data_IF_236160974373
#
_entry.id   IF_236160974373
#
_cell.length_a   1.000
_cell.length_b   1.000
_cell.length_c   1.000
_cell.angle_alpha   90.00
_cell.angle_beta   90.00
_cell.angle_gamma   90.00
#
_symmetry.space_group_name_H-M   'P 1'
#
loop_
_entity.id
_entity.type
_entity.pdbx_description
1 polymer ?
#
# COMPACT_ATOMS: atom_id res chain seq x y z
N UNK A 1 -0.77 2.61 -0.56
CA UNK A 1 -2.27 1.92 -1.13
C UNK A 1 -2.82 2.67 0.12
N UNK A 2 -3.37 2.77 1.30
CA UNK A 2 -4.38 2.51 2.01
C UNK A 2 -4.75 4.41 2.31
N UNK A 3 -3.57 5.52 2.02
CA UNK A 3 -3.64 7.03 1.99
C UNK A 3 -4.56 7.31 0.36
N UNK A 4 -4.60 6.57 -0.26
CA UNK A 4 -4.75 6.40 -1.84
C UNK A 4 -6.39 6.04 -2.11
N UNK A 5 -6.83 5.73 -0.61
CA UNK A 5 -8.04 4.57 -1.13
C UNK A 5 -9.12 5.89 -0.74
N UNK A 6 -9.54 6.98 -0.10
CA UNK A 6 -10.22 7.84 -0.46
C UNK A 6 -9.92 8.53 -1.57
N UNK A 7 -8.93 8.55 -2.06
CA UNK A 7 -9.37 9.05 -3.41
C UNK A 7 -9.74 8.66 -4.59
N UNK A 8 -9.41 7.21 -4.80
CA UNK A 8 -10.02 6.36 -5.47
C UNK A 8 -11.37 6.37 -5.41
N UNK A 9 -11.63 5.98 -4.07
CA UNK A 9 -13.34 5.67 -4.03
C UNK A 9 -14.46 6.86 -4.40
N UNK A 10 -13.47 8.53 -3.86
CA UNK A 10 -14.22 9.69 -4.43
C UNK A 10 -13.90 9.70 -6.02
N UNK A 11 -13.03 9.43 -6.49
CA UNK A 11 -12.68 9.37 -8.36
C UNK A 11 -14.10 8.46 -8.63
N UNK A 12 -13.93 7.54 -7.96
CA UNK A 12 -14.90 6.23 -8.65
C UNK A 12 -16.54 6.73 -8.53
N UNK A 13 -17.17 7.81 -7.44
CA UNK A 13 -17.92 8.06 -7.48
C UNK A 13 -18.50 9.57 -7.92
N UNK A 14 -17.28 10.23 -8.62
CA UNK A 14 -17.74 11.56 -9.24
C UNK A 14 -18.02 10.99 -10.93
N UNK A 15 -16.97 10.31 -11.04
CA UNK A 15 -16.91 9.41 -12.62
C UNK A 15 -18.42 8.83 -12.53
N UNK A 16 -18.79 7.93 -11.61
CA UNK A 16 -19.78 7.65 -12.18
C UNK A 16 -20.98 7.58 -11.61
N UNK A 17 -21.06 9.42 -11.46
CA UNK A 17 -22.09 9.96 -11.07
C UNK A 17 -22.41 10.75 -12.49
N UNK A 18 -21.46 11.17 -13.54
CA UNK A 18 -22.22 11.48 -14.79
C UNK A 18 -23.09 10.80 -15.60
N UNK A 19 -23.33 9.36 -15.49
CA UNK A 19 -24.11 8.77 -15.98
C UNK A 19 -25.38 8.07 -14.61
N UNK A 20 -26.41 8.76 -14.92
CA UNK A 20 -27.51 8.78 -13.64
C UNK A 20 -28.72 8.50 -14.52
N UNK A 21 -28.57 7.43 -15.80
CA UNK A 21 -29.52 7.18 -16.23
C UNK A 21 -30.15 5.55 -15.59
N UNK A 22 -29.43 5.07 -14.92
CA UNK A 22 -29.38 3.85 -13.77
C UNK A 22 -30.24 3.93 -12.91
N UNK A 23 -30.64 2.73 -12.39
CA UNK A 23 -31.67 2.81 -11.07
C UNK A 23 -30.78 1.91 -9.90
N UNK A 24 -29.50 2.04 -10.10
CA UNK A 24 -28.43 1.47 -9.32
C UNK A 24 -27.89 2.60 -7.89
N UNK A 25 -27.00 2.07 -7.00
CA UNK A 25 -26.78 2.82 -6.46
C UNK A 25 -25.54 4.18 -6.64
N UNK A 26 -26.46 5.67 -6.34
CA UNK A 26 -25.80 7.15 -7.47
C UNK A 26 -26.13 6.70 -8.14
N UNK A 27 -27.39 6.40 -8.70
CA UNK A 27 -28.17 6.54 -10.03
C UNK A 27 -29.32 7.20 -9.60
N UNK A 28 -29.81 8.11 -10.40
CA UNK A 28 -31.35 8.80 -10.36
C UNK A 28 -32.33 8.49 -11.17
N UNK A 29 -32.00 7.44 -12.31
CA UNK A 29 -32.99 6.77 -12.86
C UNK A 29 -33.21 7.73 -14.01
N UNK A 30 -32.52 8.96 -14.49
CA UNK A 30 -33.12 9.85 -15.13
C UNK A 30 -33.07 9.57 -17.08
N UNK A 31 -33.54 10.28 -17.78
CA UNK A 31 -33.77 10.10 -18.99
C UNK A 31 -32.68 10.64 -19.84
N UNK A 32 -32.17 9.91 -21.01
CA UNK A 32 -30.66 10.00 -21.88
C UNK A 32 -30.45 11.69 -21.59
N UNK A 33 -31.71 12.56 -22.08
CA UNK A 33 -31.62 13.71 -22.35
C UNK A 33 -31.34 14.45 -21.11
N UNK A 34 -32.58 14.16 -19.98
CA UNK A 34 -32.28 14.96 -18.95
C UNK A 34 -30.82 15.09 -18.38
N UNK A 35 -30.20 13.56 -18.25
CA UNK A 35 -28.94 13.62 -17.85
C UNK A 35 -27.74 14.47 -18.28
N UNK A 36 -27.45 14.82 -20.11
CA UNK A 36 -27.33 15.46 -20.71
C UNK A 36 -27.53 17.01 -20.13
N UNK A 37 -28.61 17.52 -20.05
CA UNK A 37 -28.73 19.01 -19.77
C UNK A 37 -28.85 19.58 -18.45
N UNK A 38 -28.70 18.44 -17.26
CA UNK A 38 -28.74 18.73 -15.56
C UNK A 38 -27.05 18.61 -15.59
N UNK A 39 -26.46 19.70 -14.56
CA UNK A 39 -25.74 19.63 -14.25
C UNK A 39 -25.10 18.95 -12.78
N UNK A 40 -23.61 18.26 -12.41
CA UNK A 40 -23.58 17.27 -12.01
C UNK A 40 -22.56 17.71 -11.12
N UNK A 41 -22.77 17.93 -9.81
CA UNK A 41 -21.93 18.59 -8.53
C UNK A 41 -21.40 20.18 -9.13
N UNK A 42 -20.13 20.12 -9.38
CA UNK A 42 -20.27 21.71 -9.90
C UNK A 42 -19.16 21.59 -11.49
N UNK A 43 -19.63 20.54 -12.28
CA UNK A 43 -19.28 20.61 -13.63
C UNK A 43 -20.95 21.32 -14.05
N UNK A 44 -21.04 21.73 -14.74
CA UNK A 44 -22.13 22.65 -16.31
C UNK A 44 -22.63 21.19 -16.84
N UNK A 45 -23.70 21.41 -17.50
CA UNK A 45 -24.34 20.49 -18.61
C UNK A 45 -23.66 20.22 -19.88
N UNK A 46 -22.93 21.29 -19.86
CA UNK A 46 -21.79 21.24 -20.97
C UNK A 46 -20.72 20.70 -20.66
N UNK A 47 -20.00 20.62 -19.63
CA UNK A 47 -19.19 19.44 -18.93
C UNK A 47 -19.24 18.11 -18.80
N UNK A 48 -20.97 17.60 -18.50
CA UNK A 48 -21.22 16.46 -18.48
C UNK A 48 -21.46 15.88 -20.04
N UNK A 49 -21.72 16.80 -20.82
CA UNK A 49 -22.07 16.78 -22.06
C UNK A 49 -20.15 16.08 -22.33
N UNK A 50 -19.74 17.27 -22.89
CA UNK A 50 -18.10 16.45 -22.67
C UNK A 50 -17.23 15.20 -22.36
N UNK A 51 -17.56 14.72 -21.13
CA UNK A 51 -17.34 14.02 -20.65
C UNK A 51 -18.16 12.84 -21.14
N UNK A 52 -19.24 12.87 -21.26
CA UNK A 52 -19.86 11.60 -22.04
C UNK A 52 -19.78 11.41 -23.38
N UNK A 53 -19.22 12.28 -23.85
CA UNK A 53 -18.48 12.38 -25.40
C UNK A 53 -17.24 11.77 -25.74
N UNK A 54 -16.58 11.83 -24.10
CA UNK A 54 -14.95 11.37 -24.30
C UNK A 54 -15.31 9.73 -24.54
N UNK A 55 -14.09 9.85 -25.87
CA UNK A 55 -13.95 8.37 -25.94
C UNK A 55 -12.66 7.73 -26.06
N UNK A 56 -11.85 6.40 -25.78
CA UNK A 56 -10.86 6.24 -26.37
C UNK A 56 -10.79 4.75 -27.29
N UNK A 57 -10.17 4.73 -28.27
CA UNK A 57 -10.59 4.22 -29.23
C UNK A 57 -12.07 3.74 -29.85
N UNK A 58 -13.16 4.74 -29.97
CA UNK A 58 -14.58 4.36 -29.59
C UNK A 58 -14.82 3.93 -28.41
N UNK A 59 -14.45 3.79 -27.40
CA UNK A 59 -15.27 2.89 -26.18
C UNK A 59 -15.45 4.45 -25.35
N UNK A 60 -16.63 4.75 -24.61
CA UNK A 60 -16.72 5.69 -23.90
C UNK A 60 -16.03 5.28 -22.43
N UNK A 61 -15.27 6.56 -22.02
CA UNK A 61 -14.21 6.38 -21.37
C UNK A 61 -15.36 6.33 -19.79
N UNK A 62 -16.57 7.13 -19.63
CA UNK A 62 -17.05 6.79 -18.05
C UNK A 62 -17.73 4.99 -18.51
N UNK A 63 -17.93 4.44 -19.35
CA UNK A 63 -18.18 3.07 -19.61
C UNK A 63 -17.51 2.02 -18.60
N UNK A 64 -18.29 0.80 -18.47
CA UNK A 64 -17.87 -0.40 -17.87
C UNK A 64 -18.03 -1.17 -18.74
N UNK A 65 -17.29 -2.21 -18.87
CA UNK A 65 -17.80 -3.88 -19.51
C UNK A 65 -19.02 -3.96 -18.91
N UNK A 66 -19.21 -4.00 -17.93
CA UNK A 66 -20.56 -4.40 -16.99
C UNK A 66 -22.09 -3.34 -17.50
N UNK A 67 -21.41 -2.05 -17.67
CA UNK A 67 -22.72 -1.02 -18.15
C UNK A 67 -24.24 -1.71 -18.83
N UNK A 68 -25.10 -1.57 -18.19
CA UNK A 68 -26.65 -2.12 -18.78
C UNK A 68 -26.55 -1.62 -20.30
N UNK A 69 -27.05 -2.21 -21.34
CA UNK A 69 -27.71 -1.59 -22.54
C UNK A 69 -28.50 -0.64 -22.20
N UNK A 70 -29.33 -0.54 -21.51
CA UNK A 70 -30.49 0.64 -21.51
C UNK A 70 -29.56 1.86 -21.20
N UNK A 71 -27.95 1.54 -20.47
CA UNK A 71 -27.87 3.15 -19.97
C UNK A 71 -26.10 3.62 -20.47
N UNK A 72 -26.54 2.50 -22.53
CA UNK A 72 -25.09 3.06 -23.22
C UNK A 72 -25.93 4.12 -23.84
N UNK A 73 -27.12 4.03 -23.86
CA UNK A 73 -28.35 5.07 -24.29
C UNK A 73 -27.29 6.61 -24.02
N UNK A 74 -27.42 6.71 -22.64
CA UNK A 74 -26.61 7.68 -22.30
C UNK A 74 -25.22 8.62 -23.00
N UNK A 75 -25.09 7.73 -23.74
CA UNK A 75 -23.49 7.82 -24.79
C UNK A 75 -23.75 8.36 -26.04
N UNK A 76 -25.12 8.64 -26.13
CA UNK A 76 -25.73 8.93 -27.87
C UNK A 76 -26.08 10.41 -27.67
N UNK A 77 -25.16 11.03 -28.16
CA UNK A 77 -24.95 12.70 -28.02
C UNK A 77 -24.72 13.38 -29.81
N UNK A 78 -25.05 14.42 -29.51
CA UNK A 78 -25.14 14.93 -30.88
C UNK A 78 -23.90 14.65 -31.77
N UNK A 79 -22.96 14.63 -30.73
CA UNK A 79 -21.90 14.52 -31.31
C UNK A 79 -21.02 13.45 -31.81
N UNK A 80 -21.70 12.57 -31.21
CA UNK A 80 -21.45 11.05 -31.50
C UNK A 80 -22.84 10.27 -30.93
N UNK A 81 -23.27 10.00 -32.49
CA UNK A 81 -24.99 9.71 -32.62
C UNK A 81 -24.72 7.89 -32.67
N UNK A 82 -23.63 7.17 -32.86
CA UNK A 82 -23.91 6.22 -32.69
C UNK A 82 -23.27 5.41 -31.09
N UNK A 83 -24.66 4.62 -31.10
CA UNK A 83 -24.34 3.52 -29.69
C UNK A 83 -23.10 2.68 -29.50
N UNK A 84 -22.41 3.05 -28.23
CA UNK A 84 -21.39 2.50 -28.03
C UNK A 84 -21.21 0.96 -27.99
N UNK A 85 -20.77 0.35 -29.26
CA UNK A 85 -20.56 -1.28 -28.95
C UNK A 85 -19.90 -2.42 -27.53
N UNK A 86 -20.81 -3.02 -27.08
CA UNK A 86 -19.75 -3.26 -25.90
C UNK A 86 -18.71 -3.78 -26.25
N UNK A 87 -18.49 -4.53 -27.85
CA UNK A 87 -17.11 -5.13 -28.02
C UNK A 87 -16.19 -3.93 -27.91
N UNK A 88 -16.06 -3.09 -28.42
CA UNK A 88 -15.19 -2.39 -28.32
C UNK A 88 -14.99 -1.59 -26.82
N UNK A 89 -16.05 -1.60 -26.01
CA UNK A 89 -15.21 -1.39 -24.40
C UNK A 89 -15.06 -2.26 -23.63
N UNK A 90 -15.13 -3.92 -24.38
CA UNK A 90 -14.10 -4.85 -23.65
C UNK A 90 -12.81 -4.52 -24.55
N UNK A 91 -12.85 -4.66 -25.62
CA UNK A 91 -11.38 -4.44 -26.53
C UNK A 91 -10.57 -3.16 -26.02
N UNK A 92 -10.89 -1.89 -25.51
CA UNK A 92 -10.30 -1.34 -24.60
C UNK A 92 -10.33 -1.59 -23.32
N UNK A 93 -11.02 -1.81 -22.71
CA UNK A 93 -10.70 -2.39 -20.86
C UNK A 93 -10.03 -3.33 -20.45
N UNK A 94 -10.02 -4.59 -21.20
CA UNK A 94 -9.25 -5.63 -20.94
C UNK A 94 -8.10 -5.45 -21.04
N UNK A 95 -7.44 -4.70 -21.85
CA UNK A 95 -6.02 -4.88 -21.96
C UNK A 95 -5.61 -4.10 -21.35
N UNK A 96 -6.30 -2.97 -20.02
CA UNK A 96 -6.12 -2.07 -19.74
C UNK A 96 -6.12 -2.39 -18.01
N UNK A 97 -6.89 -3.38 -17.70
CA UNK A 97 -7.15 -4.75 -16.80
C UNK A 97 -5.81 -5.25 -16.52
N UNK A 98 -5.22 -5.59 -17.38
CA UNK A 98 -3.99 -6.40 -17.70
C UNK A 98 -2.94 -5.90 -17.42
N UNK A 99 -2.74 -4.77 -17.97
CA UNK A 99 -1.79 -3.76 -17.68
C UNK A 99 -1.73 -3.64 -16.25
N UNK A 100 -2.75 -2.68 -15.76
CA UNK A 100 -2.81 -2.24 -14.43
C UNK A 100 -2.45 -3.94 -13.75
N UNK A 101 -3.30 -4.48 -13.95
CA UNK A 101 -2.84 -5.70 -12.98
C UNK A 101 -1.18 -6.30 -12.85
N UNK A 102 -1.08 -6.15 -13.75
CA UNK A 102 0.71 -6.84 -14.03
C UNK A 102 1.60 -5.72 -13.37
N UNK A 103 0.87 -4.36 -13.44
CA UNK A 103 1.77 -3.23 -13.03
C UNK A 103 1.51 -3.15 -11.25
N UNK A 104 0.37 -3.56 -11.32
CA UNK A 104 0.39 -3.53 -9.80
C UNK A 104 1.40 -4.50 -8.88
N UNK A 105 1.27 -5.78 -9.55
CA UNK A 105 1.64 -6.65 -9.22
C UNK A 105 3.39 -6.07 -9.19
N UNK A 106 3.83 -5.62 -10.17
CA UNK A 106 5.64 -5.19 -10.22
C UNK A 106 5.59 -4.00 -9.44
N UNK A 107 4.60 -3.57 -8.30
CA UNK A 107 4.72 -2.00 -7.84
C UNK A 107 5.01 -2.89 -6.59
N UNK A 108 4.13 -3.97 -5.99
CA UNK A 108 4.20 -4.52 -4.64
C UNK A 108 5.33 -4.98 -4.71
N UNK A 109 5.56 -5.79 -5.65
CA UNK A 109 6.80 -6.85 -5.34
C UNK A 109 7.96 -5.90 -5.16
N UNK A 110 8.46 -4.86 -5.93
CA UNK A 110 9.38 -3.58 -5.51
C UNK A 110 9.44 -3.12 -4.27
N UNK A 111 8.24 -2.85 -4.14
CA UNK A 111 7.65 -2.28 -2.34
C UNK A 111 8.11 -3.73 -1.43
N UNK A 112 8.09 -4.69 -2.04
CA UNK A 112 8.11 -5.57 -0.40
C UNK A 112 9.20 -6.04 -0.14
N UNK A 113 10.34 -6.23 -1.90
CA UNK A 113 11.82 -5.99 -1.31
C UNK A 113 12.85 -5.50 -0.95
N UNK A 114 12.03 -4.20 -0.39
CA UNK A 114 12.62 -2.95 -0.05
C UNK A 114 12.13 -2.89 1.53
N UNK A 115 11.78 -3.75 2.39
CA UNK A 115 10.75 -4.24 3.57
C UNK A 115 12.28 -4.68 4.53
N UNK A 116 12.54 -4.03 5.42
CA UNK A 116 13.34 -3.99 6.44
C UNK A 116 13.60 -5.80 7.23
N UNK A 117 14.44 -6.31 7.54
CA UNK A 117 14.13 -7.97 7.91
C UNK A 117 13.46 -7.98 9.18
N UNK A 118 13.01 -7.14 9.96
CA UNK A 118 12.88 -6.63 11.16
C UNK A 118 10.95 -6.74 10.75
N UNK A 119 10.32 -6.12 10.06
CA UNK A 119 9.34 -6.39 9.06
C UNK A 119 8.84 -7.24 8.14
N UNK A 120 9.85 -7.83 7.44
CA UNK A 120 9.34 -9.20 6.86
C UNK A 120 9.58 -10.21 8.08
N UNK A 121 10.20 -10.49 9.34
CA UNK A 121 10.12 -11.54 10.19
C UNK A 121 8.54 -11.22 11.24
N UNK A 122 7.62 -10.29 10.70
CA UNK A 122 6.64 -9.88 11.25
C UNK A 122 5.60 -10.63 10.76
N UNK A 123 4.87 -11.80 10.84
CA UNK A 123 3.42 -12.72 10.69
C UNK A 123 2.38 -11.36 9.71
N UNK A 124 1.96 -10.68 10.64
CA UNK A 124 1.14 -10.11 9.85
C UNK A 124 1.73 -8.91 8.43
N UNK A 125 3.07 -9.06 8.80
CA UNK A 125 3.56 -8.41 7.34
C UNK A 125 3.60 -9.47 6.01
N UNK A 126 3.63 -10.98 6.36
CA UNK A 126 3.75 -11.48 5.53
C UNK A 126 2.49 -11.97 5.15
N UNK A 127 1.81 -11.58 5.48
CA UNK A 127 0.05 -11.70 5.54
C UNK A 127 -0.18 -10.19 4.16
N UNK A 128 0.12 -9.64 4.47
CA UNK A 128 0.12 -8.39 4.21
C UNK A 128 0.50 -8.42 2.37
N UNK A 129 1.80 -8.57 2.53
CA UNK A 129 2.71 -8.92 1.61
C UNK A 129 1.91 -9.92 0.37
N UNK A 130 1.72 -11.25 1.32
CA UNK A 130 1.19 -11.96 -0.05
C UNK A 130 -0.90 -11.19 -0.65
N UNK A 131 -1.02 -10.40 0.15
CA UNK A 131 -2.41 -9.96 -0.20
C UNK A 131 -1.88 -8.85 -1.45
N UNK A 132 -0.87 -8.12 -1.03
CA UNK A 132 -0.62 -6.86 -2.08
C UNK A 132 0.17 -7.73 -3.22
N UNK A 133 0.81 -8.75 -2.77
CA UNK A 133 1.31 -9.50 -4.43
C UNK A 133 0.74 -10.12 -5.31
N UNK A 134 -0.82 -10.58 -4.69
CA UNK A 134 -1.63 -11.65 -5.93
C UNK A 134 -2.67 -11.04 -5.98
N UNK A 135 -3.51 -11.28 -4.27
CA UNK A 135 -4.98 -10.70 -4.17
C UNK A 135 -5.30 -9.59 -4.89
N UNK A 136 -4.32 -8.33 -4.95
CA UNK A 136 -4.83 -7.04 -5.21
C UNK A 136 -4.35 -6.87 -6.76
N UNK A 137 -3.21 -7.40 -7.48
CA UNK A 137 -3.38 -8.04 -8.81
C UNK A 137 -4.93 -8.62 -9.39
N UNK A 138 -5.22 -9.89 -8.56
CA UNK A 138 -6.17 -10.78 -9.11
C UNK A 138 -7.64 -10.12 -9.02
N UNK A 139 -7.55 -8.67 -7.65
CA UNK A 139 -8.91 -8.16 -7.24
C UNK A 139 -9.04 -6.76 -8.51
N UNK A 140 -8.13 -6.42 -9.35
CA UNK A 140 -8.25 -5.60 -10.44
C UNK A 140 -8.83 -6.82 -11.59
N UNK A 141 -8.28 -7.56 -11.65
CA UNK A 141 -9.14 -8.47 -12.84
C UNK A 141 -10.02 -8.69 -12.73
N UNK A 142 -11.01 -9.10 -11.46
CA UNK A 142 -11.94 -9.68 -11.05
C UNK A 142 -13.10 -8.31 -11.04
N UNK A 143 -11.98 -7.27 -10.56
CA UNK A 143 -13.40 -5.90 -10.02
C UNK A 143 -13.33 -4.73 -11.59
N UNK A 144 -12.39 -4.85 -11.87
CA UNK A 144 -12.20 -3.74 -13.35
C UNK A 144 -13.61 -4.14 -14.32
N UNK A 145 -14.18 -5.33 -14.53
CA UNK A 145 -14.80 -5.04 -15.62
C UNK A 145 -16.19 -4.40 -14.74
N UNK A 146 -15.78 -3.90 -13.75
CA UNK A 146 -16.88 -2.82 -13.32
C UNK A 146 -16.61 -1.68 -12.98
N UNK A 147 -15.69 -0.93 -13.72
CA UNK A 147 -14.99 -0.03 -13.16
C UNK A 147 -15.10 1.11 -14.26
N UNK A 148 -14.98 1.86 -14.69
CA UNK A 148 -15.26 2.94 -16.12
C UNK A 148 -13.79 3.27 -16.35
N UNK A 149 -13.93 3.06 -17.66
CA UNK A 149 -12.61 3.25 -18.49
C UNK A 149 -11.66 4.44 -18.39
N UNK A 150 -12.13 5.25 -17.65
CA UNK A 150 -11.49 6.38 -17.04
C UNK A 150 -10.61 5.91 -15.84
N UNK A 151 -11.27 5.03 -15.05
CA UNK A 151 -10.85 4.48 -13.55
C UNK A 151 -9.66 3.83 -14.12
N UNK A 152 -9.75 2.92 -15.06
CA UNK A 152 -8.55 1.86 -15.49
C UNK A 152 -7.38 2.79 -16.00
N UNK A 153 -7.85 3.95 -17.01
CA UNK A 153 -6.51 4.61 -17.12
C UNK A 153 -5.90 5.32 -15.72
N UNK A 154 -6.59 6.00 -14.97
CA UNK A 154 -6.00 6.49 -13.79
C UNK A 154 -5.14 5.37 -12.94
N UNK A 155 -5.93 3.88 -12.92
CA UNK A 155 -4.70 3.15 -12.33
C UNK A 155 -3.65 2.97 -12.96
N UNK A 156 -3.35 2.57 -14.41
CA UNK A 156 -2.55 2.58 -15.33
C UNK A 156 -0.92 3.33 -14.98
N UNK A 157 -2.05 5.16 -15.11
CA UNK A 157 -1.04 5.72 -15.42
C UNK A 157 -0.54 6.09 -14.14
N UNK A 158 -1.46 6.13 -12.63
CA UNK A 158 -1.13 6.00 -11.05
C UNK A 158 0.29 5.16 -10.82
N UNK A 159 0.14 4.13 -11.61
CA UNK A 159 1.39 2.62 -11.11
C UNK A 159 2.42 3.17 -12.29
N UNK A 160 2.13 3.39 -13.46
CA UNK A 160 3.48 3.96 -14.49
C UNK A 160 4.24 5.45 -13.47
N UNK A 161 3.31 6.16 -12.83
CA UNK A 161 3.86 6.74 -12.16
C UNK A 161 4.77 6.68 -10.53
N UNK A 162 4.69 5.48 -9.87
CA UNK A 162 4.59 4.92 -8.64
C UNK A 162 6.43 4.47 -9.34
N UNK A 163 6.05 3.90 -10.39
CA UNK A 163 7.17 3.04 -10.77
C UNK A 163 8.47 3.63 -11.04
N UNK A 164 7.84 4.82 -11.87
CA UNK A 164 9.32 5.72 -11.92
C UNK A 164 9.98 6.37 -11.11
N UNK A 165 9.36 7.11 -10.06
CA UNK A 165 9.24 7.67 -8.55
C UNK A 165 9.95 6.41 -7.76
N UNK A 166 9.97 5.02 -7.83
CA UNK A 166 10.43 4.27 -7.24
C UNK A 166 11.70 3.98 -7.51
N UNK A 167 11.77 4.20 -9.06
CA UNK A 167 12.99 3.44 -9.67
C UNK A 167 13.94 5.11 -9.09
N UNK A 168 13.59 6.07 -9.35
CA UNK A 168 14.18 7.33 -9.10
C UNK A 168 14.72 7.16 -7.69
N UNK A 169 14.32 7.20 -6.65
CA UNK A 169 14.19 7.44 -5.41
C UNK A 169 15.33 6.06 -4.66
N UNK A 170 14.94 4.75 -5.04
CA UNK A 170 15.41 3.40 -4.78
C UNK A 170 17.10 3.82 -5.65
N UNK A 171 17.66 4.23 -6.40
CA UNK A 171 18.79 4.55 -7.01
C UNK A 171 19.48 5.71 -6.19
N UNK A 172 18.65 6.77 -5.83
CA UNK A 172 19.25 7.84 -4.89
C UNK A 172 19.78 6.79 -3.61
N UNK A 173 18.89 6.59 -2.82
CA UNK A 173 19.25 5.48 -1.61
C UNK A 173 20.14 4.52 -1.72
N UNK A 174 20.28 3.70 -2.94
CA UNK A 174 21.41 2.44 -3.07
C UNK A 174 22.73 3.51 -3.08
N UNK A 175 22.51 4.53 -3.64
CA UNK A 175 24.05 5.01 -4.23
C UNK A 175 24.51 5.89 -2.49
N UNK A 176 23.54 6.11 -1.60
CA UNK A 176 23.61 6.80 -0.59
C UNK A 176 24.28 5.56 0.60
N UNK A 177 23.38 4.88 0.27
CA UNK A 177 24.09 3.36 1.46
C UNK A 177 25.63 2.50 0.60
N UNK A 178 25.85 2.89 -0.65
CA UNK A 178 26.87 2.49 -0.86
C UNK A 178 27.63 3.26 -0.30
N UNK A 179 27.46 4.89 -0.57
CA UNK A 179 28.90 5.74 -0.13
C UNK A 179 29.22 5.77 1.68
N UNK A 180 27.71 5.30 2.00
CA UNK A 180 28.16 5.08 3.87
C UNK A 180 28.77 3.95 4.38
N UNK A 181 28.47 2.92 3.18
CA UNK A 181 29.51 1.60 3.64
C UNK A 181 30.65 1.56 3.14
N UNK A 182 31.22 2.62 1.98
CA UNK A 182 32.59 2.90 1.44
C UNK A 182 33.36 3.67 3.09
N UNK A 183 32.63 4.64 3.23
CA UNK A 183 33.09 5.29 4.14
C UNK A 183 33.34 4.70 5.37
N UNK A 184 32.09 3.85 6.08
CA UNK A 184 32.84 2.66 7.04
C UNK A 184 33.88 2.26 7.05
N UNK A 185 34.13 1.52 5.67
CA UNK A 185 35.47 0.33 5.95
C UNK A 185 36.59 1.79 5.33
N UNK A 186 36.58 2.79 4.69
CA UNK A 186 37.24 3.50 4.86
C UNK A 186 38.00 3.75 6.23
N UNK A 187 36.92 4.16 6.70
CA UNK A 187 37.30 4.55 8.93
C UNK A 187 37.75 3.13 9.49
N UNK A 188 37.38 2.08 9.11
CA UNK A 188 37.69 0.89 9.69
C UNK A 188 39.08 0.61 9.06
N UNK A 189 39.67 0.52 8.20
CA UNK A 189 40.91 0.63 7.39
C UNK A 189 42.27 1.90 8.06
N UNK A 190 41.42 2.68 8.04
CA UNK A 190 42.29 3.87 8.77
C UNK A 190 42.59 3.91 9.89
N UNK A 191 41.62 3.10 10.74
CA UNK A 191 41.43 2.60 12.30
C UNK A 191 42.47 1.72 12.76
N UNK A 192 42.40 0.61 11.64
CA UNK A 192 43.21 -0.67 11.70
C UNK A 192 44.51 -0.45 12.17
N UNK A 193 44.99 -1.01 13.37
CA UNK A 193 46.56 -1.68 13.53
C UNK A 193 47.38 -1.95 12.58
N UNK A 194 48.60 -1.40 12.27
CA UNK A 194 49.27 -1.04 11.60
C UNK A 194 49.64 -2.95 11.14
N UNK A 195 50.00 -3.46 10.27
CA UNK A 195 50.48 -5.20 10.28
C UNK A 195 52.07 -4.61 10.97
N UNK A 196 51.98 -5.80 12.22
CA UNK A 196 53.16 -5.67 13.11
C UNK A 196 53.19 -4.69 14.21
N UNK A 197 52.21 -4.49 14.19
CA UNK A 197 52.06 -3.32 15.66
C UNK A 197 51.78 -4.08 17.46
N UNK A 198 52.80 -4.30 17.77
CA UNK A 198 52.30 -4.89 19.20
C UNK A 198 51.06 -4.24 19.80
N UNK A 199 49.88 -5.30 20.38
CA UNK A 199 48.36 -4.73 20.85
C UNK A 199 49.23 -3.97 22.30
N UNK A 200 48.88 -2.77 22.02
CA UNK A 200 49.04 -1.83 23.18
C UNK A 200 48.53 -1.95 25.04
N UNK A 201 48.96 -2.99 25.81
CA UNK A 201 48.25 -3.42 27.24
C UNK A 201 47.87 -2.15 28.08
N UNK A 202 47.82 -1.19 27.54
CA UNK A 202 47.24 -0.09 28.43
C UNK A 202 45.83 0.06 27.64
N UNK A 203 45.61 -0.40 26.47
CA UNK A 203 43.52 0.08 26.48
C UNK A 203 42.87 -1.16 26.68
N UNK A 204 43.27 -2.20 27.40
CA UNK A 204 42.52 -3.11 27.67
C UNK A 204 41.51 -2.76 29.20
N UNK A 205 40.96 -1.94 29.43
CA UNK A 205 39.86 -1.14 30.41
C UNK A 205 39.29 -0.04 29.86
N UNK A 206 37.80 -0.60 28.51
CA UNK A 206 36.96 0.50 28.49
C UNK A 206 35.70 -0.85 27.93
N UNK A 207 34.90 -1.09 28.83
CA UNK A 207 33.97 -1.55 29.28
C UNK A 207 33.26 -0.85 27.90
N UNK A 208 31.93 -1.56 27.22
CA UNK A 208 31.17 -0.80 26.31
C UNK A 208 30.10 -0.07 27.29
N UNK A 209 30.50 0.93 27.37
CA UNK A 209 29.74 2.05 27.97
C UNK A 209 28.71 2.51 26.65
N UNK A 210 27.14 2.02 27.02
CA UNK A 210 26.03 3.33 26.24
C UNK A 210 26.33 3.71 25.28
N UNK A 211 25.64 3.52 24.32
CA UNK A 211 25.56 4.83 23.04
C UNK A 211 24.38 5.69 23.79
N UNK A 212 25.15 6.70 24.16
CA UNK A 212 24.49 8.32 24.15
C UNK A 212 24.69 8.81 22.90
N UNK A 213 23.07 8.67 22.37
CA UNK A 213 22.69 9.75 21.52
C UNK A 213 23.23 10.91 21.80
N UNK A 214 23.90 11.49 20.79
CA UNK A 214 23.99 13.38 20.61
C UNK A 214 23.46 13.77 19.95
N UNK A 215 23.02 14.50 20.51
CA UNK A 215 21.84 15.53 20.07
C UNK A 215 22.77 16.52 18.95
N UNK A 216 22.04 16.69 17.83
CA UNK A 216 21.79 17.79 17.06
C UNK A 216 20.95 18.84 17.01
N UNK A 217 20.64 20.11 17.21
CA UNK A 217 19.81 21.03 17.16
C UNK A 217 20.26 21.39 15.36
N UNK A 218 18.64 21.96 15.45
CA UNK A 218 18.43 23.05 14.65
C UNK A 218 17.98 22.78 12.73
N UNK A 219 16.89 22.54 12.95
CA UNK A 219 16.41 23.57 11.54
C UNK A 219 14.52 23.68 11.91
N UNK A 220 14.11 24.79 12.13
CA UNK A 220 12.68 25.19 11.86
C UNK A 220 11.47 24.40 11.08
N UNK A 221 10.70 23.84 11.05
CA UNK A 221 9.93 23.22 9.97
C UNK A 221 8.40 22.91 10.66
N UNK A 222 7.27 23.49 10.82
CA UNK A 222 5.99 24.02 11.43
C UNK A 222 5.25 22.30 10.90
N UNK A 223 4.68 21.54 11.84
CA UNK A 223 3.85 20.72 11.20
C UNK A 223 3.15 19.96 12.86
N UNK A 224 1.51 20.09 12.82
CA UNK A 224 1.21 20.32 13.87
C UNK A 224 0.85 18.81 14.67
N UNK A 225 1.20 18.74 15.97
CA UNK A 225 1.10 17.46 16.89
C UNK A 225 -0.08 17.09 17.03
N UNK A 226 -0.58 15.96 16.66
CA UNK A 226 -1.45 15.07 17.92
C UNK A 226 -1.14 14.47 18.47
N UNK A 227 -1.28 15.08 19.84
CA UNK A 227 -1.04 13.97 21.28
C UNK A 227 -2.04 13.50 21.39
N UNK A 228 -1.74 12.07 21.15
CA UNK A 228 -2.65 10.44 21.27
C UNK A 228 -2.16 10.94 22.93
N UNK A 229 -3.09 10.61 23.89
CA UNK A 229 -3.07 10.77 25.29
C UNK A 229 -3.25 9.24 25.55
N UNK A 230 -2.39 8.13 26.10
CA UNK A 230 -2.84 6.89 26.43
C UNK A 230 -4.00 7.18 27.29
N UNK A 231 -4.73 6.63 28.04
CA UNK A 231 -5.64 6.51 29.07
C UNK A 231 -5.10 5.64 30.08
N UNK A 232 -4.71 6.31 31.43
CA UNK A 232 -4.21 5.62 32.67
C UNK A 232 -5.36 4.54 33.22
N UNK A 233 -5.39 3.16 34.03
CA UNK A 233 -6.68 3.25 35.11
C UNK A 233 -6.71 3.14 36.23
N UNK A 234 -7.39 4.03 36.24
CA UNK A 234 -7.75 4.48 37.86
C UNK A 234 -7.61 2.77 38.56
N UNK A 235 -7.47 3.33 40.00
CA UNK A 235 -8.11 2.31 41.09
C UNK A 235 -9.91 2.43 41.59
N UNK A 236 -10.43 1.21 41.60
CA UNK A 236 -11.68 1.45 42.62
C UNK A 236 -11.45 0.61 43.25
N UNK A 237 -11.53 0.98 44.87
CA UNK A 237 -11.39 -0.17 45.97
C UNK A 237 -12.79 -0.56 46.44
N UNK A 238 -12.61 -1.32 46.92
CA UNK A 238 -13.59 -1.89 48.27
C UNK A 238 -14.29 -3.02 48.41
N UNK A 239 -13.97 -4.28 48.58
CA UNK A 239 -15.62 -5.08 49.37
C UNK A 239 -15.44 -6.21 49.40
N UNK A 240 -14.34 -7.05 50.66
CA UNK A 240 -15.12 -7.83 51.61
C UNK A 240 -15.37 -9.32 50.80
N UNK A 241 -14.56 -10.40 51.67
CA UNK A 241 -15.42 -11.77 51.96
C UNK A 241 -14.33 -12.67 51.17
N UNK A 242 -14.10 -13.31 52.30
CA UNK A 242 -13.87 -14.42 53.19
C UNK A 242 -13.53 -15.88 52.41
N UNK A 243 -12.41 -16.74 52.62
CA UNK A 243 -12.20 -18.28 52.37
C UNK A 243 -11.74 -18.86 51.44
N UNK A 244 -10.74 -19.63 52.18
CA UNK A 244 -10.57 -20.75 51.67
C UNK A 244 -9.20 -21.52 50.86
N UNK A 245 -8.50 -21.64 51.40
CA UNK A 245 -7.05 -22.62 50.91
C UNK A 245 -7.62 -24.22 50.70
N UNK A 246 -6.99 -24.89 50.12
CA UNK A 246 -5.85 -25.53 50.13
C UNK A 246 -4.79 -25.85 49.19
N UNK A 247 -3.90 -25.85 49.85
CA UNK A 247 -2.74 -27.30 49.99
C UNK A 247 -2.27 -28.22 48.29
N UNK A 248 -1.29 -27.89 48.16
CA UNK A 248 0.04 -28.81 47.73
C UNK A 248 -0.29 -29.69 46.79
N UNK A 249 0.80 -30.04 45.65
CA UNK A 249 1.66 -31.05 45.49
C UNK A 249 2.56 -30.92 44.52
N UNK A 250 3.92 -30.88 45.09
CA UNK A 250 5.34 -31.27 44.68
C UNK A 250 5.75 -32.38 44.26
N UNK A 251 6.45 -33.33 43.84
CA UNK A 251 7.26 -34.15 43.51
C UNK A 251 8.01 -33.92 42.66
N UNK A 252 9.46 -33.20 42.41
CA UNK A 252 10.84 -33.97 43.22
C UNK A 252 11.70 -34.87 41.94
N UNK A 253 12.38 -34.73 41.20
CA UNK A 253 13.69 -35.18 41.28
C UNK A 253 13.66 -36.65 39.93
N UNK A 254 14.23 -36.83 39.22
CA UNK A 254 15.11 -38.10 39.07
C UNK A 254 16.16 -37.98 38.50
N UNK A 255 17.61 -37.96 38.62
CA UNK A 255 18.93 -37.97 38.49
C UNK A 255 19.27 -39.59 37.27
N UNK A 256 19.98 -39.70 36.69
CA UNK A 256 20.48 -39.80 35.82
C UNK A 256 20.41 -40.70 34.74
N UNK A 257 21.74 -40.57 33.78
CA UNK A 257 23.03 -41.50 33.94
C UNK A 257 23.75 -41.18 32.42
N UNK A 258 24.50 -40.60 32.36
CA UNK A 258 24.81 -40.64 31.14
C UNK A 258 25.89 -42.53 30.82
N UNK A 259 26.05 -43.12 29.93
CA UNK A 259 27.78 -43.68 29.97
C UNK A 259 28.14 -43.02 28.30
N UNK A 260 29.34 -42.70 28.42
CA UNK A 260 30.49 -43.32 27.83
C UNK A 260 30.68 -43.75 26.10
N UNK A 261 31.34 -43.13 25.16
CA UNK A 261 32.65 -43.98 24.92
C UNK A 261 32.41 -45.13 23.84
N UNK A 262 32.55 -45.25 22.59
CA UNK A 262 33.44 -46.32 21.89
C UNK A 262 34.02 -45.81 20.33
N UNK A 263 35.60 -45.86 20.50
CA UNK A 263 36.01 -45.26 19.24
C UNK A 263 36.12 -46.54 18.53
N UNK A 264 36.62 -46.68 17.31
CA UNK A 264 37.00 -47.43 16.25
C UNK A 264 36.29 -47.69 14.87
N UNK A 265 36.96 -47.45 13.82
CA UNK A 265 38.20 -47.54 13.44
C UNK A 265 37.83 -46.37 11.84
#
# INVERSE_FOLDING_TARGET
>A
VLAQAPVFIGLFHVLRSFNRTGTGMGQLGMSAEDNLNTPNYVFSATDVQSFLDARLFGAPISAAITTPVAQLQAYVTENVPELPSRLNIILVAAPLMIIASIATHFNSRASVARQSEAAAANPQSAIMNKLALYVFPLGVLVGGPFLPIAILLYWVSNNIWTYGQQHLVFRKIDAEEEAKKQEAITRRNDNAPKPGARPDPSKKKGSPAALKTADSADDDGDAPEVSLKKPQPKPSGSGGGSTSKPKQNRPQSNRGNSPKRNKRR
#
